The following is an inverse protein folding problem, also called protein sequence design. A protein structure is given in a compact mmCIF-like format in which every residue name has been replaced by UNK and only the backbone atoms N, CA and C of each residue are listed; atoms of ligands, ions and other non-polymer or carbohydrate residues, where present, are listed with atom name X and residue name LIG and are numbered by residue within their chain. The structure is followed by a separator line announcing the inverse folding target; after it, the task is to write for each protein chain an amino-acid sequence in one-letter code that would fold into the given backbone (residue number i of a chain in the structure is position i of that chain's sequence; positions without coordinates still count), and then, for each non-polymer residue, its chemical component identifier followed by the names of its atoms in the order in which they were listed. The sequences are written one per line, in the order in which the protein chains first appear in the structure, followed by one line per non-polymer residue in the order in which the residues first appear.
data_IF_903993142324
#
_entry.id   IF_903993142324
#
_cell.length_a   1.000
_cell.length_b   1.000
_cell.length_c   1.000
_cell.angle_alpha   90.00
_cell.angle_beta   90.00
_cell.angle_gamma   90.00
#
_symmetry.space_group_name_H-M   'P 1'
#
loop_
_entity.id
_entity.type
_entity.pdbx_description
1 polymer ?
#
# COMPACT_ATOMS: atom_id res chain seq x y z
N UNK A 1 42.29 -13.71 35.44
CA UNK A 1 42.06 -13.02 34.07
C UNK A 1 40.75 -13.12 33.15
N UNK A 2 39.81 -11.85 33.54
CA UNK A 2 38.13 -12.35 33.05
C UNK A 2 37.77 -12.31 31.81
N UNK A 3 37.47 -13.40 30.99
CA UNK A 3 36.72 -13.51 29.66
C UNK A 3 35.87 -12.35 29.73
N UNK A 4 35.10 -11.57 29.33
CA UNK A 4 34.83 -10.85 29.10
C UNK A 4 33.26 -11.04 27.72
N UNK A 5 32.54 -11.95 28.27
CA UNK A 5 31.04 -12.50 27.89
C UNK A 5 30.64 -10.93 27.53
N UNK A 6 30.18 -10.70 26.10
CA UNK A 6 28.67 -9.85 25.79
C UNK A 6 27.74 -10.27 25.05
N UNK A 7 26.59 -11.13 25.96
CA UNK A 7 25.55 -11.64 25.29
C UNK A 7 25.14 -9.82 24.90
N UNK A 8 24.99 -10.01 23.50
CA UNK A 8 23.84 -9.16 23.07
C UNK A 8 22.63 -9.82 23.25
N UNK A 9 22.40 -9.39 24.29
CA UNK A 9 20.38 -9.26 24.42
C UNK A 9 20.02 -8.51 23.35
N UNK A 10 19.99 -9.24 22.29
CA UNK A 10 18.47 -8.27 21.88
C UNK A 10 17.32 -8.51 22.04
N UNK A 11 16.84 -7.89 22.69
CA UNK A 11 15.14 -7.97 23.44
C UNK A 11 14.63 -7.94 22.22
N UNK A 12 14.69 -8.54 20.76
CA UNK A 12 13.34 -8.38 19.78
C UNK A 12 12.60 -8.67 20.32
N UNK A 13 11.15 -9.17 20.69
CA UNK A 13 10.18 -10.23 21.08
C UNK A 13 10.16 -11.03 19.56
N UNK A 14 10.95 -11.87 19.79
CA UNK A 14 10.73 -12.96 18.65
C UNK A 14 9.47 -13.59 18.60
N UNK A 15 8.17 -12.76 17.72
CA UNK A 15 6.92 -13.40 17.94
C UNK A 15 7.46 -15.04 16.70
N UNK A 16 8.44 -15.44 16.58
CA UNK A 16 9.09 -16.61 15.66
C UNK A 16 8.19 -17.72 15.73
N UNK A 17 7.83 -17.90 16.72
CA UNK A 17 7.30 -18.96 17.76
C UNK A 17 6.09 -19.54 17.98
N UNK A 18 5.04 -18.19 17.58
CA UNK A 18 3.83 -18.20 17.84
C UNK A 18 3.16 -18.81 17.00
N UNK A 19 3.11 -20.24 16.49
CA UNK A 19 1.84 -20.64 15.88
C UNK A 19 0.66 -19.82 15.62
N UNK A 20 0.12 -19.21 14.45
CA UNK A 20 -1.49 -18.92 14.12
C UNK A 20 -2.39 -19.98 14.69
N UNK A 21 -3.22 -19.57 15.77
CA UNK A 21 -4.29 -20.00 16.39
C UNK A 21 -4.70 -21.05 15.07
N UNK A 22 -5.34 -21.99 15.04
CA UNK A 22 -5.89 -22.79 13.79
C UNK A 22 -7.11 -21.63 13.24
N UNK A 23 -7.77 -20.70 13.85
CA UNK A 23 -8.53 -19.92 13.34
C UNK A 23 -8.04 -19.16 12.91
N UNK A 24 -6.97 -18.39 12.47
CA UNK A 24 -6.27 -17.06 12.17
C UNK A 24 -5.53 -17.91 10.99
N UNK A 25 -5.33 -18.98 10.65
CA UNK A 25 -4.20 -19.66 9.50
C UNK A 25 -4.90 -19.01 8.16
N UNK A 26 -6.39 -19.18 8.10
CA UNK A 26 -6.70 -18.61 6.54
C UNK A 26 -7.13 -17.20 6.79
N UNK A 27 -7.65 -16.45 7.33
CA UNK A 27 -7.17 -14.67 7.41
C UNK A 27 -5.77 -14.56 7.25
N UNK A 28 -5.02 -14.91 7.55
CA UNK A 28 -3.60 -14.26 7.52
C UNK A 28 -3.19 -14.58 5.90
N UNK A 29 -3.98 -15.60 5.67
CA UNK A 29 -3.06 -16.13 3.91
C UNK A 29 -4.03 -15.19 3.57
N UNK A 30 -5.66 -15.03 3.35
CA UNK A 30 -6.02 -14.00 2.75
C UNK A 30 -5.69 -12.74 2.79
N UNK A 31 -5.25 -12.26 4.02
CA UNK A 31 -4.59 -10.79 3.84
C UNK A 31 -3.66 -10.82 3.67
N UNK A 32 -2.26 -11.53 2.96
CA UNK A 32 -1.63 -11.84 2.49
C UNK A 32 -1.74 -11.46 1.19
N UNK A 33 -2.67 -12.37 0.68
CA UNK A 33 -3.33 -11.97 -1.32
C UNK A 33 -3.87 -11.16 -1.11
N UNK A 34 -4.44 -10.00 -0.42
CA UNK A 34 -4.90 -8.97 -0.55
C UNK A 34 -3.93 -7.84 -0.34
N UNK A 35 -2.79 -7.72 0.70
CA UNK A 35 -1.76 -7.20 0.33
C UNK A 35 -0.78 -7.41 -0.74
N UNK A 36 -0.58 -8.33 -1.06
CA UNK A 36 0.38 -8.62 -2.43
C UNK A 36 -0.67 -8.28 -4.10
N UNK A 37 -1.44 -7.98 -3.84
CA UNK A 37 -2.59 -7.30 -4.90
C UNK A 37 -1.72 -6.36 -5.92
N UNK A 38 -1.84 -6.42 -7.43
CA UNK A 38 -1.57 -6.01 -8.14
C UNK A 38 -1.85 -6.13 -9.89
N UNK A 39 -1.17 -5.44 -10.43
CA UNK A 39 -2.42 -5.35 -12.00
C UNK A 39 -1.63 -6.65 -12.33
N UNK A 40 -0.99 -7.33 -11.77
CA UNK A 40 -0.11 -8.93 -12.46
C UNK A 40 -0.58 -9.85 -12.18
N UNK A 41 -1.38 -9.58 -11.25
CA UNK A 41 -1.86 -11.01 -10.30
C UNK A 41 -3.23 -10.90 -9.88
N UNK A 42 -4.30 -9.74 -10.03
CA UNK A 42 -5.67 -9.54 -9.28
C UNK A 42 -6.36 -10.49 -9.62
N UNK A 43 -6.20 -11.25 -10.93
CA UNK A 43 -6.87 -12.03 -12.08
C UNK A 43 -7.01 -13.19 -10.55
N UNK A 44 -5.99 -14.10 -10.51
CA UNK A 44 -5.31 -15.05 -9.90
C UNK A 44 -5.60 -14.81 -8.05
N UNK A 45 -5.42 -13.50 -7.62
CA UNK A 45 -5.42 -13.10 -5.70
C UNK A 45 -7.37 -13.46 -5.88
N UNK A 46 -7.67 -12.83 -6.98
CA UNK A 46 -9.31 -12.81 -6.99
C UNK A 46 -10.02 -14.14 -7.03
N UNK A 47 -9.59 -15.60 -7.71
CA UNK A 47 -10.09 -16.43 -7.85
C UNK A 47 -9.46 -17.46 -6.62
N UNK A 48 -8.34 -16.80 -6.00
CA UNK A 48 -7.87 -17.77 -4.15
C UNK A 48 -8.94 -17.17 -3.37
N UNK A 49 -9.24 -15.39 -3.43
CA UNK A 49 -10.25 -14.98 -2.43
C UNK A 49 -11.79 -15.39 -2.64
N UNK A 50 -11.90 -16.14 -4.19
CA UNK A 50 -13.58 -16.77 -4.20
C UNK A 50 -13.53 -18.19 -3.56
N UNK A 51 -12.53 -18.63 -4.01
CA UNK A 51 -12.40 -20.30 -3.22
C UNK A 51 -12.31 -19.88 -1.74
N UNK A 52 -11.27 -19.10 -1.09
CA UNK A 52 -11.71 -19.03 0.50
C UNK A 52 -13.40 -19.09 0.81
N UNK A 53 -14.20 -17.94 -0.06
CA UNK A 53 -15.29 -17.83 0.72
C UNK A 53 -15.92 -18.98 0.24
N UNK A 54 -15.83 -19.37 -0.75
CA UNK A 54 -16.80 -21.18 -1.02
C UNK A 54 -16.46 -21.70 -0.46
N UNK A 55 -15.65 -22.39 -0.10
CA UNK A 55 -14.85 -23.09 0.71
C UNK A 55 -15.22 -22.58 2.69
N UNK A 56 -15.70 -21.68 2.77
CA UNK A 56 -16.23 -21.24 4.20
C UNK A 56 -14.88 -20.51 4.53
N UNK A 57 -13.77 -21.08 5.02
CA UNK A 57 -12.20 -20.26 5.09
C UNK A 57 -11.95 -18.74 5.76
N UNK A 58 -13.09 -18.03 5.09
CA UNK A 58 -12.67 -16.79 5.62
C UNK A 58 -14.21 -16.42 5.32
N UNK A 59 -15.43 -14.96 6.46
CA UNK A 59 -16.45 -14.94 5.58
C UNK A 59 -16.10 -13.82 4.48
N UNK A 60 -17.72 -13.41 3.87
CA UNK A 60 -17.52 -12.25 3.08
C UNK A 60 -17.34 -11.11 4.02
N UNK A 61 -17.90 -10.52 4.81
CA UNK A 61 -17.64 -9.67 5.64
C UNK A 61 -16.16 -9.30 6.12
N UNK A 62 -15.27 -10.03 6.60
CA UNK A 62 -13.84 -10.22 6.54
C UNK A 62 -13.10 -9.94 4.78
N UNK A 63 -13.50 -10.43 3.92
CA UNK A 63 -12.69 -10.16 3.01
C UNK A 63 -13.25 -8.24 2.70
N UNK A 64 -14.25 -7.99 2.61
CA UNK A 64 -14.65 -6.93 2.45
C UNK A 64 -14.29 -5.89 3.28
N UNK A 65 -14.05 -6.31 4.58
CA UNK A 65 -13.72 -5.34 5.41
C UNK A 65 -11.76 -5.21 5.17
N UNK A 66 -11.18 -6.53 4.62
CA UNK A 66 -9.69 -6.36 4.35
C UNK A 66 -9.35 -5.67 2.52
N UNK A 67 -10.71 -5.52 2.16
CA UNK A 67 -10.29 -5.08 1.10
C UNK A 67 -10.26 -2.75 1.28
N UNK A 68 -11.46 -2.95 2.43
CA UNK A 68 -11.26 -1.35 3.15
C UNK A 68 -10.35 -1.06 3.48
N UNK A 69 -9.80 -1.34 4.35
CA UNK A 69 -8.32 -1.02 5.03
C UNK A 69 -7.05 -1.16 4.34
N UNK A 70 -7.36 -2.17 3.96
CA UNK A 70 -5.97 -2.26 3.07
C UNK A 70 -6.07 -1.35 1.84
N UNK A 71 -7.10 -1.09 1.55
CA UNK A 71 -7.10 0.10 0.07
C UNK A 71 -6.63 1.71 0.77
N UNK A 72 -7.03 1.30 1.91
CA UNK A 72 -6.85 3.04 2.63
C UNK A 72 -4.93 3.37 2.99
N UNK A 73 -4.37 2.07 3.19
CA UNK A 73 -2.68 1.78 2.90
C UNK A 73 -2.06 2.58 1.33
N UNK A 74 -3.12 1.15 0.87
CA UNK A 74 -2.12 0.98 -0.49
C UNK A 74 -3.03 2.14 -1.92
N UNK A 75 -2.99 2.81 -1.39
CA UNK A 75 -4.18 3.77 -1.85
C UNK A 75 -3.60 4.12 -3.89
N UNK A 76 -2.61 3.79 -3.99
CA UNK A 76 -1.82 3.64 -5.34
C UNK A 76 -3.10 2.26 -6.56
N UNK A 77 -3.30 1.47 -5.48
CA UNK A 77 -3.96 0.76 -5.80
C UNK A 77 -5.72 0.14 -5.60
N UNK A 78 -6.24 1.97 -5.50
CA UNK A 78 -7.21 1.97 -4.91
C UNK A 78 -8.08 1.48 -6.02
N UNK A 79 -7.85 1.40 -7.47
CA UNK A 79 -8.85 1.10 -8.89
C UNK A 79 -8.75 -0.51 -8.69
N UNK A 80 -7.98 -1.35 -8.37
CA UNK A 80 -7.90 -2.51 -8.03
C UNK A 80 -8.37 -3.23 -7.16
N UNK A 81 -8.25 -2.71 -5.86
CA UNK A 81 -9.44 -2.66 -5.08
C UNK A 81 -11.04 -2.47 -5.23
N UNK A 82 -11.37 -1.47 -6.04
CA UNK A 82 -12.67 -1.31 -6.57
C UNK A 82 -13.11 -2.51 -7.24
N UNK A 83 -12.07 -3.07 -8.37
CA UNK A 83 -12.34 -4.25 -9.03
C UNK A 83 -12.52 -5.16 -8.13
N UNK A 84 -11.42 -5.72 -7.48
CA UNK A 84 -12.00 -7.10 -6.57
C UNK A 84 -13.32 -6.90 -5.86
N UNK A 85 -13.09 -5.65 -5.04
CA UNK A 85 -14.92 -5.57 -4.04
C UNK A 85 -15.64 -5.60 -5.26
N UNK A 86 -15.78 -4.88 -6.01
CA UNK A 86 -16.87 -5.17 -7.05
C UNK A 86 -17.41 -6.43 -7.95
N UNK A 87 -15.82 -7.36 -7.85
CA UNK A 87 -16.33 -8.75 -8.44
C UNK A 87 -16.59 -9.81 -7.15
N UNK A 88 -16.10 -9.25 -5.80
CA UNK A 88 -16.77 -10.50 -4.91
C UNK A 88 -18.11 -9.70 -4.73
N UNK A 89 -18.00 -8.63 -4.29
CA UNK A 89 -19.92 -8.25 -4.01
C UNK A 89 -20.85 -8.55 -5.15
N UNK A 90 -20.34 -8.41 -6.37
CA UNK A 90 -21.43 -9.44 -7.56
C UNK A 90 -21.49 -10.74 -7.28
N UNK A 91 -20.47 -11.33 -7.25
CA UNK A 91 -20.61 -12.84 -7.24
C UNK A 91 -21.61 -13.20 -5.96
N UNK A 92 -21.54 -13.17 -5.04
CA UNK A 92 -22.07 -13.07 -3.28
C UNK A 92 -23.94 -11.86 -3.45
N UNK A 93 -23.97 -10.99 -3.90
CA UNK A 93 -24.31 -10.43 -3.71
C UNK A 93 -25.07 -9.31 -2.63
N UNK A 94 -23.59 -9.13 -1.81
CA UNK A 94 -23.51 -8.19 -0.81
C UNK A 94 -23.30 -7.19 -1.20
N UNK A 95 -23.72 -5.83 -0.21
CA UNK A 95 -22.78 -4.93 -0.24
C UNK A 95 -22.57 -4.07 1.15
N UNK A 96 -21.48 -4.12 1.75
CA UNK A 96 -21.24 -3.40 3.16
C UNK A 96 -20.73 -1.84 3.06
N UNK A 97 -20.96 -0.67 3.44
CA UNK A 97 -20.66 0.48 3.91
C UNK A 97 -19.05 0.05 4.23
N UNK A 98 -18.21 0.53 3.36
CA UNK A 98 -16.60 1.37 3.90
C UNK A 98 -16.58 2.30 4.36
N UNK A 99 -15.74 2.09 5.23
CA UNK A 99 -14.36 3.63 5.75
C UNK A 99 -14.19 4.14 4.54
N UNK A 100 -13.22 3.56 4.19
CA UNK A 100 -12.52 4.39 2.96
C UNK A 100 -13.61 5.35 1.29
N UNK A 101 -13.30 6.61 2.09
CA UNK A 101 -14.47 7.30 1.36
C UNK A 101 -13.93 7.39 -0.30
N UNK A 102 -12.72 7.30 -0.73
CA UNK A 102 -12.25 7.26 -1.70
C UNK A 102 -12.85 5.34 -3.02
N UNK A 103 -12.64 4.55 -1.69
CA UNK A 103 -12.95 3.50 -2.68
C UNK A 103 -14.30 3.50 -2.86
N UNK A 104 -15.60 4.00 -1.92
CA UNK A 104 -17.02 4.84 -2.10
C UNK A 104 -17.33 5.02 -3.13
N UNK A 105 -16.60 6.02 -3.21
CA UNK A 105 -16.67 6.91 -4.46
C UNK A 105 -16.20 6.54 -5.42
N UNK A 106 -15.63 5.34 -5.65
CA UNK A 106 -15.00 4.73 -6.99
C UNK A 106 -16.33 3.51 -7.45
N UNK A 107 -16.29 3.08 -6.15
CA UNK A 107 -17.73 2.48 -5.76
C UNK A 107 -19.29 2.81 -6.67
N UNK A 108 -19.42 3.86 -6.50
CA UNK A 108 -20.47 4.56 -6.78
C UNK A 108 -20.68 5.10 -8.01
N UNK A 109 -19.61 5.59 -8.74
CA UNK A 109 -19.56 5.92 -10.09
C UNK A 109 -19.46 4.31 -11.01
N UNK A 110 -19.43 3.09 -10.62
CA UNK A 110 -19.58 2.16 -10.99
C UNK A 110 -20.93 1.93 -10.48
N UNK A 111 -22.32 2.29 -10.17
CA UNK A 111 -23.59 2.28 -9.90
C UNK A 111 -24.08 1.55 -8.86
N UNK A 112 -22.52 1.51 -7.93
CA UNK A 112 -23.44 0.39 -6.32
C UNK A 112 -23.96 2.04 -5.83
N UNK A 113 -25.12 1.77 -4.68
CA UNK A 113 -25.78 2.94 -3.67
C UNK A 113 -25.25 2.51 -2.67
N UNK A 114 -24.86 3.44 -2.01
CA UNK A 114 -25.00 3.50 -0.29
C UNK A 114 -25.29 4.33 0.06
N UNK A 115 -26.47 4.04 1.12
CA UNK A 115 -27.34 5.03 2.13
C UNK A 115 -26.85 6.06 2.45
N UNK A 116 -27.39 6.78 2.22
CA UNK A 116 -26.74 8.76 2.85
C UNK A 116 -25.51 9.02 2.32
N UNK A 117 -25.12 8.54 1.00
CA UNK A 117 -23.29 8.72 0.41
C UNK A 117 -23.60 9.29 -0.60
N UNK A 118 -23.01 10.40 -0.86
CA UNK A 118 -23.07 11.50 -2.18
C UNK A 118 -21.41 11.77 -2.73
N UNK A 119 -20.80 11.28 -3.60
CA UNK A 119 -19.29 11.50 -3.93
C UNK A 119 -19.11 12.79 -3.52
N UNK A 120 -18.07 13.14 -2.77
CA UNK A 120 -17.13 14.73 -2.39
C UNK A 120 -15.77 15.09 -3.63
N UNK A 121 -15.36 13.96 -4.04
CA UNK A 121 -14.53 13.88 -4.80
C UNK A 121 -14.90 13.09 -6.26
N UNK A 122 -13.85 13.66 -7.49
CA UNK A 122 -14.03 13.24 -8.67
C UNK A 122 -12.85 12.23 -8.75
N UNK A 123 -13.88 11.09 -9.91
CA UNK A 123 -13.38 9.60 -10.16
C UNK A 123 -11.80 9.96 -10.52
N UNK A 124 -11.51 10.85 -11.66
CA UNK A 124 -10.08 11.59 -11.81
C UNK A 124 -8.92 11.88 -10.81
N UNK A 125 -9.85 12.68 -9.82
CA UNK A 125 -8.67 12.86 -8.14
C UNK A 125 -8.28 12.13 -7.47
N UNK A 126 -10.17 10.65 -7.44
CA UNK A 126 -8.71 9.57 -6.39
C UNK A 126 -7.80 9.07 -7.52
N UNK A 127 -7.86 8.52 -8.25
CA UNK A 127 -7.12 7.74 -9.78
C UNK A 127 -5.68 8.71 -9.63
N UNK A 128 -5.59 9.79 -9.67
CA UNK A 128 -4.61 10.68 -9.22
C UNK A 128 -3.80 11.24 -8.12
N UNK A 129 -3.30 10.31 -7.64
CA UNK A 129 -2.52 10.30 -6.19
C UNK A 129 -2.42 11.87 -6.12
N UNK A 130 -1.72 12.19 -7.00
CA UNK A 130 -1.36 13.51 -6.92
C UNK A 130 -1.11 14.55 -8.09
N UNK A 131 -1.37 16.02 -7.80
CA UNK A 131 -1.79 16.82 -9.04
C UNK A 131 -1.03 15.96 -10.69
N UNK A 132 -1.00 15.96 -11.92
CA UNK A 132 -0.51 15.57 -12.91
C UNK A 132 0.63 16.23 -13.21
N UNK A 133 0.77 17.77 -12.92
CA UNK A 133 1.71 18.74 -12.92
C UNK A 133 2.94 18.88 -11.84
N UNK A 134 2.70 18.03 -10.57
CA UNK A 134 3.48 18.17 -9.40
C UNK A 134 4.48 17.01 -9.33
N UNK A 135 5.90 17.72 -8.58
CA UNK A 135 7.01 16.86 -8.88
C UNK A 135 6.69 14.87 -8.45
N UNK A 136 5.58 15.07 -7.21
CA UNK A 136 4.68 13.83 -6.66
C UNK A 136 4.35 12.99 -7.39
N UNK A 137 3.61 13.68 -8.30
CA UNK A 137 2.98 12.84 -9.26
C UNK A 137 4.01 11.99 -9.57
N UNK A 138 4.95 12.59 -10.68
CA UNK A 138 6.13 11.54 -11.57
C UNK A 138 6.78 10.81 -10.52
N UNK A 139 7.01 10.70 -9.28
CA UNK A 139 8.12 9.98 -8.12
C UNK A 139 6.43 9.18 -7.91
N UNK A 140 5.41 9.43 -7.63
CA UNK A 140 4.49 7.83 -6.97
C UNK A 140 4.16 7.04 -8.25
N UNK A 141 4.35 7.67 -9.47
CA UNK A 141 4.24 6.63 -10.67
C UNK A 141 5.54 5.93 -11.13
N UNK A 142 6.84 6.18 -10.47
CA UNK A 142 8.03 5.74 -10.75
C UNK A 142 8.68 5.97 -12.31
N UNK A 143 8.32 7.58 -12.80
CA UNK A 143 8.79 8.06 -13.93
C UNK A 143 10.14 9.01 -13.89
N UNK A 144 10.82 8.18 -13.42
CA UNK A 144 12.12 8.64 -13.07
C UNK A 144 12.67 9.60 -14.44
N UNK A 145 12.49 9.16 -15.80
CA UNK A 145 12.85 10.22 -17.06
C UNK A 145 12.19 11.60 -17.12
N UNK A 146 10.85 11.04 -17.11
CA UNK A 146 9.62 12.86 -16.79
C UNK A 146 10.28 13.74 -15.74
N UNK A 147 10.61 13.01 -14.40
CA UNK A 147 11.18 13.87 -13.12
C UNK A 147 11.83 14.35 -13.59
N UNK A 148 13.40 13.83 -14.06
CA UNK A 148 14.00 14.58 -14.52
C UNK A 148 14.01 15.50 -15.74
N UNK A 149 13.67 15.43 -16.63
CA UNK A 149 13.26 16.46 -17.52
C UNK A 149 11.97 17.48 -17.66
N UNK A 150 11.34 17.41 -16.50
CA UNK A 150 10.21 18.32 -16.28
C UNK A 150 11.24 19.18 -14.81
N UNK A 151 11.22 18.69 -13.89
CA UNK A 151 12.03 18.90 -12.66
C UNK A 151 13.38 19.15 -12.24
N UNK A 152 14.18 19.66 -13.29
CA UNK A 152 16.04 19.33 -13.03
C UNK A 152 16.20 20.11 -11.85
N UNK A 153 15.58 21.46 -11.22
CA UNK A 153 15.92 21.84 -9.75
C UNK A 153 15.12 21.48 -8.89
N UNK A 154 14.69 20.32 -8.93
CA UNK A 154 14.13 19.88 -7.72
C UNK A 154 14.80 19.55 -6.51
N UNK A 155 14.41 20.52 -5.32
CA UNK A 155 14.79 20.23 -3.96
C UNK A 155 14.62 18.95 -3.61
N UNK A 156 15.82 17.79 -3.26
CA UNK A 156 15.28 17.24 -3.10
C UNK A 156 14.92 16.55 -1.35
N UNK A 157 15.53 17.75 -0.40
CA UNK A 157 14.91 17.48 1.06
C UNK A 157 14.12 18.22 1.44
N UNK A 158 13.56 19.51 0.60
CA UNK A 158 12.19 19.72 0.93
C UNK A 158 11.07 19.29 0.99
N UNK A 159 10.07 19.16 1.61
CA UNK A 159 8.94 18.90 0.91
C UNK A 159 8.03 19.18 0.58
N UNK A 160 7.70 18.74 -0.38
CA UNK A 160 6.98 19.11 -1.77
C UNK A 160 5.18 19.21 -1.15
N UNK A 161 5.01 20.55 -1.32
CA UNK A 161 2.94 21.25 -1.17
C UNK A 161 3.57 20.89 0.68
N UNK A 162 4.50 20.69 1.38
CA UNK A 162 4.67 20.42 2.84
C UNK A 162 3.91 18.90 3.60
N UNK A 163 3.54 18.72 2.33
CA UNK A 163 3.26 17.04 2.54
C UNK A 163 4.67 15.80 2.74
N UNK A 164 5.18 16.03 2.01
CA UNK A 164 6.38 14.60 1.77
C UNK A 164 7.59 14.95 0.90
N UNK A 165 8.93 14.38 1.20
CA UNK A 165 9.98 14.94 1.00
C UNK A 165 9.65 13.48 -0.90
N UNK A 166 10.91 14.10 -1.44
CA UNK A 166 10.45 13.38 -2.51
C UNK A 166 11.12 11.94 -2.33
N UNK A 167 11.95 11.69 -1.34
CA UNK A 167 12.61 10.34 -1.16
C UNK A 167 11.44 9.52 -0.54
N UNK A 168 10.68 10.07 0.38
CA UNK A 168 9.60 9.33 1.30
C UNK A 168 8.56 8.92 0.26
N UNK A 169 8.14 9.89 -0.56
CA UNK A 169 7.24 9.72 -1.30
C UNK A 169 7.99 8.51 -2.50
N UNK A 170 9.07 8.68 -3.13
CA UNK A 170 9.00 7.09 -3.58
C UNK A 170 9.35 6.23 -2.74
N UNK A 171 9.85 5.83 -1.58
CA UNK A 171 9.73 5.07 -0.34
C UNK A 171 7.81 4.81 -0.41
N UNK A 172 6.97 5.65 -0.23
CA UNK A 172 5.56 5.28 0.00
C UNK A 172 4.63 4.03 -0.68
N UNK A 173 5.38 5.01 -1.66
CA UNK A 173 4.55 4.13 -3.18
C UNK A 173 5.71 2.98 -3.92
N UNK A 174 6.81 2.62 -3.40
CA UNK A 174 7.84 1.27 -3.97
C UNK A 174 8.09 1.90 -5.16
N UNK A 175 8.65 3.19 -5.48
CA UNK A 175 8.91 4.12 -6.84
C UNK A 175 10.46 3.39 -6.80
N UNK A 176 10.93 2.17 -6.84
CA UNK A 176 12.69 2.34 -7.12
C UNK A 176 13.11 2.80 -8.10
N UNK A 177 13.17 3.33 -9.58
CA UNK A 177 13.73 3.86 -9.84
C UNK A 177 14.16 5.85 -9.55
N UNK A 178 13.23 5.86 -8.80
CA UNK A 178 12.90 7.45 -8.54
C UNK A 178 13.52 6.99 -7.18
N UNK A 179 13.35 6.17 -5.92
CA UNK A 179 14.34 6.01 -4.99
C UNK A 179 15.79 6.22 -5.07
N UNK A 180 16.10 4.74 -6.20
CA UNK A 180 17.47 4.88 -6.32
C UNK A 180 18.02 6.37 -6.99
N UNK A 181 17.62 7.09 -8.05
CA UNK A 181 17.77 8.51 -8.35
C UNK A 181 18.56 9.56 -7.32
N UNK A 182 16.65 9.41 -6.06
CA UNK A 182 16.68 10.45 -5.30
C UNK A 182 18.02 10.28 -4.27
N UNK A 183 18.02 9.04 -4.15
CA UNK A 183 19.37 8.80 -3.28
C UNK A 183 20.33 8.51 -3.82
N UNK A 184 20.75 8.65 -4.77
CA UNK A 184 22.10 9.26 -5.66
C UNK A 184 22.54 10.41 -5.58
N UNK A 185 21.19 11.81 -5.41
CA UNK A 185 21.90 12.91 -5.89
C UNK A 185 21.59 13.03 -3.82
N UNK A 186 21.69 12.19 -3.17
CA UNK A 186 22.38 12.54 -1.41
C UNK A 186 20.97 12.50 -0.55
N UNK A 187 19.62 12.80 -1.40
CA UNK A 187 18.54 12.72 -0.67
C UNK A 187 18.20 11.97 0.99
N UNK A 188 17.82 12.51 2.18
CA UNK A 188 18.01 11.92 2.84
C UNK A 188 17.01 11.17 3.49
N UNK A 189 16.45 10.16 4.41
CA UNK A 189 15.57 9.19 4.79
C UNK A 189 14.92 10.48 6.38
N UNK A 190 13.66 10.96 6.16
CA UNK A 190 12.99 11.49 7.71
C UNK A 190 12.49 10.38 8.44
N UNK A 191 11.83 11.23 9.26
CA UNK A 191 11.38 10.36 10.44
C UNK A 191 10.05 9.53 10.37
N UNK A 192 9.50 9.58 9.42
CA UNK A 192 8.65 9.10 8.42
C UNK A 192 8.85 7.99 7.86
N UNK A 193 10.43 7.26 6.81
CA UNK A 193 10.78 7.29 6.22
C UNK A 193 10.55 5.52 6.92
N UNK A 194 10.59 5.08 7.75
CA UNK A 194 10.57 3.52 8.22
C UNK A 194 9.11 3.23 7.76
N UNK A 195 7.83 3.93 8.33
CA UNK A 195 6.41 3.54 8.10
C UNK A 195 6.05 3.56 7.06
N UNK A 196 6.66 4.78 6.03
CA UNK A 196 6.12 4.92 4.38
C UNK A 196 7.20 3.34 3.87
N UNK A 197 8.25 2.77 4.17
CA UNK A 197 8.74 1.39 3.72
C UNK A 197 7.78 0.18 4.22
N UNK A 198 7.27 0.36 5.04
CA UNK A 198 6.30 -0.89 5.11
C UNK A 198 4.94 -0.70 4.72
N UNK A 199 4.49 0.75 4.21
CA UNK A 199 3.30 0.56 3.63
C UNK A 199 3.52 0.61 2.04
N UNK A 200 4.40 0.89 1.65
CA UNK A 200 4.80 0.62 0.53
C UNK A 200 4.98 -1.01 -0.10
N UNK A 201 5.28 -1.37 0.99
CA UNK A 201 5.57 -3.07 0.59
C UNK A 201 6.95 -3.23 -0.35
N UNK A 202 7.46 -2.25 -0.84
CA UNK A 202 8.38 -2.72 -1.64
C UNK A 202 9.53 -3.35 -1.12
N UNK A 203 9.92 -4.57 -1.34
CA UNK A 203 10.88 -5.47 -0.47
C UNK A 203 12.33 -4.78 -1.04
N UNK A 204 12.50 -4.46 -2.41
CA UNK A 204 13.91 -3.90 -2.40
C UNK A 204 14.20 -2.52 -1.87
N UNK A 205 13.45 -1.63 -1.90
CA UNK A 205 13.61 -0.70 -1.11
C UNK A 205 12.85 -0.74 0.72
N UNK A 206 12.75 -1.50 1.28
CA UNK A 206 12.44 -1.99 2.50
C UNK A 206 14.16 -2.39 2.93
N UNK A 207 14.68 -3.58 2.49
CA UNK A 207 16.13 -4.25 2.11
C UNK A 207 17.23 -3.17 2.19
N UNK A 208 17.14 -2.28 1.45
CA UNK A 208 17.83 -1.22 1.07
C UNK A 208 18.17 0.24 2.18
N UNK A 209 17.16 0.13 2.84
CA UNK A 209 16.94 0.79 4.00
C UNK A 209 17.47 0.61 5.11
N UNK A 210 17.34 -0.94 5.80
CA UNK A 210 18.03 -1.78 6.64
C UNK A 210 19.66 -1.96 6.28
N UNK A 211 19.91 -2.02 5.08
CA UNK A 211 21.39 -1.69 5.13
C UNK A 211 22.24 -0.40 5.22
N UNK A 212 21.17 0.77 4.74
CA UNK A 212 22.31 1.91 5.89
C UNK A 212 21.68 2.34 7.02
N UNK A 213 21.35 1.31 8.00
CA UNK A 213 21.03 1.39 9.02
C UNK A 213 19.40 2.24 10.03
N UNK A 214 18.63 2.40 8.92
CA UNK A 214 17.08 2.17 9.34
C UNK A 214 16.33 0.86 9.77
#
# INVERSE_FOLDING_TARGET
MINSQRSKNETGWGFCDIESIEVFEYPSQASKIFWDVNSNNIEQASSQIIEFLTNNKISIQMSLYLIDIISQICVKNIKLFTDLYQKISNEYSCIIELENEKLSTLLHYRGFKFENFEPRMEEEEILNLYPTKSPLFYIAWDKVDDLKSKFPNLDINMRVDDEITPLDCAIKYGSELCFNYLKNLGAQYDYYSEKYAVQGGNKYIFMQMIEDGK
#
